data_IF_643411952535
#
_entry.id   IF_643411952535
#
_cell.length_a   1.000
_cell.length_b   1.000
_cell.length_c   1.000
_cell.angle_alpha   90.00
_cell.angle_beta   90.00
_cell.angle_gamma   90.00
#
_symmetry.space_group_name_H-M   'P 1'
#
loop_
_entity.id
_entity.type
_entity.pdbx_description
1 polymer ?
#
# COMPACT_ATOMS: atom_id res chain seq x y z
N UNK A 1 0.07 -0.22 -53.52
CA UNK A 1 1.63 -0.54 -53.82
C UNK A 1 2.23 0.16 -52.83
N UNK A 2 2.32 1.61 -51.98
CA UNK A 2 3.04 1.87 -51.40
C UNK A 2 3.00 2.03 -50.18
N UNK A 3 1.94 0.79 -49.55
CA UNK A 3 1.58 0.75 -48.31
C UNK A 3 2.22 -0.80 -47.82
N UNK A 4 2.82 -1.64 -48.78
CA UNK A 4 3.11 -2.88 -49.27
C UNK A 4 5.16 -2.24 -49.29
N UNK A 5 5.54 -1.02 -49.56
CA UNK A 5 6.66 -0.37 -50.01
C UNK A 5 7.27 -0.33 -48.67
N UNK A 6 6.11 0.14 -47.57
CA UNK A 6 6.63 0.87 -46.48
C UNK A 6 6.66 -0.25 -45.36
N UNK A 7 6.00 -1.80 -46.13
CA UNK A 7 6.07 -2.60 -45.10
C UNK A 7 7.15 -3.50 -44.95
N UNK A 8 7.88 -3.52 -46.41
CA UNK A 8 9.15 -4.17 -46.90
C UNK A 8 10.18 -3.25 -46.45
N UNK A 9 10.29 -1.97 -46.40
CA UNK A 9 11.13 -1.25 -45.76
C UNK A 9 11.40 -1.14 -44.36
N UNK A 10 10.10 -0.93 -43.37
CA UNK A 10 10.03 -1.55 -42.20
C UNK A 10 10.97 -2.87 -41.05
N UNK A 11 10.51 -4.20 -42.79
CA UNK A 11 11.04 -5.20 -42.64
C UNK A 11 12.44 -5.47 -42.77
N UNK A 12 13.24 -4.50 -43.52
CA UNK A 12 14.43 -4.25 -43.89
C UNK A 12 15.41 -3.11 -42.90
N UNK A 13 14.74 -2.57 -42.11
CA UNK A 13 15.29 -1.67 -40.92
C UNK A 13 15.57 -2.64 -39.43
N UNK A 14 14.12 -3.26 -39.64
CA UNK A 14 14.20 -4.59 -38.27
C UNK A 14 15.50 -5.70 -38.76
N UNK A 15 15.88 -5.90 -40.10
CA UNK A 15 16.91 -6.86 -40.43
C UNK A 15 17.90 -6.62 -40.18
N UNK A 16 18.41 -5.04 -40.71
CA UNK A 16 19.33 -4.21 -40.83
C UNK A 16 19.98 -4.08 -38.79
N UNK A 17 18.72 -4.38 -38.01
CA UNK A 17 19.06 -4.15 -36.47
C UNK A 17 19.22 -5.52 -35.80
N UNK A 18 19.35 -6.38 -36.80
CA UNK A 18 19.10 -7.86 -36.37
C UNK A 18 20.11 -9.14 -36.90
N UNK A 19 21.59 -8.23 -36.47
CA UNK A 19 22.39 -8.60 -37.24
C UNK A 19 23.53 -8.99 -36.34
N UNK A 20 23.97 -10.26 -35.49
CA UNK A 20 24.75 -10.42 -35.08
C UNK A 20 26.61 -10.38 -35.52
N UNK A 21 26.73 -8.86 -35.16
CA UNK A 21 27.96 -8.02 -35.61
C UNK A 21 28.36 -7.39 -34.75
N UNK A 22 27.46 -6.72 -33.62
CA UNK A 22 28.50 -5.77 -32.96
C UNK A 22 28.49 -5.87 -31.21
N UNK A 23 27.97 -7.27 -30.95
CA UNK A 23 28.25 -7.80 -29.73
C UNK A 23 29.81 -8.31 -29.66
N UNK A 24 30.61 -7.40 -30.05
CA UNK A 24 32.32 -8.18 -30.07
C UNK A 24 33.57 -6.85 -29.69
N UNK A 25 32.94 -6.29 -28.85
CA UNK A 25 34.07 -5.13 -28.23
C UNK A 25 33.81 -4.50 -26.75
N UNK A 26 33.11 -5.71 -26.14
CA UNK A 26 32.73 -5.25 -24.30
C UNK A 26 33.21 -6.57 -23.68
N UNK A 27 33.57 -7.34 -23.92
CA UNK A 27 33.54 -8.78 -23.15
C UNK A 27 35.02 -9.39 -23.38
N UNK A 28 35.89 -8.93 -23.74
CA UNK A 28 37.58 -9.13 -24.11
C UNK A 28 38.62 -8.72 -22.58
N UNK A 29 37.92 -8.05 -21.66
CA UNK A 29 38.90 -7.87 -20.87
C UNK A 29 38.59 -8.29 -19.03
N UNK A 30 37.53 -9.77 -19.08
CA UNK A 30 37.51 -10.34 -18.16
C UNK A 30 36.79 -11.64 -18.33
N UNK A 31 37.97 -12.50 -18.87
CA UNK A 31 37.81 -14.01 -18.79
C UNK A 31 39.60 -14.68 -19.06
N UNK A 32 40.18 -14.44 -17.62
CA UNK A 32 41.34 -15.19 -17.34
C UNK A 32 40.66 -15.53 -15.92
N UNK A 33 39.89 -17.12 -15.80
CA UNK A 33 39.96 -17.46 -14.28
C UNK A 33 38.50 -18.30 -14.52
N UNK A 34 38.73 -19.72 -15.39
CA UNK A 34 38.27 -21.03 -14.82
C UNK A 34 36.89 -21.38 -14.81
N UNK A 35 36.18 -22.05 -15.89
CA UNK A 35 36.01 -23.12 -16.07
C UNK A 35 35.28 -23.87 -14.29
N UNK A 36 34.52 -24.31 -14.07
CA UNK A 36 33.21 -25.15 -15.10
C UNK A 36 31.91 -24.94 -14.51
N UNK A 37 30.63 -25.26 -14.87
CA UNK A 37 30.41 -27.02 -15.36
C UNK A 37 28.96 -26.43 -15.79
N UNK A 38 28.52 -26.94 -17.56
CA UNK A 38 27.40 -27.30 -17.88
C UNK A 38 25.80 -27.41 -17.55
N UNK A 39 24.99 -27.38 -18.18
CA UNK A 39 23.45 -27.28 -17.97
C UNK A 39 22.78 -26.63 -18.52
N UNK A 40 22.43 -27.25 -19.95
CA UNK A 40 20.93 -27.17 -20.44
C UNK A 40 20.33 -26.22 -20.70
N UNK A 41 20.35 -26.14 -22.27
CA UNK A 41 19.35 -25.31 -23.39
C UNK A 41 18.13 -25.60 -23.03
N UNK A 42 17.55 -24.64 -22.36
CA UNK A 42 16.13 -24.98 -22.03
C UNK A 42 15.46 -23.38 -21.68
N UNK A 43 16.26 -22.02 -21.62
CA UNK A 43 15.83 -21.11 -21.12
C UNK A 43 15.57 -19.74 -22.34
N UNK A 44 15.15 -20.20 -23.83
CA UNK A 44 14.52 -19.49 -24.37
C UNK A 44 13.60 -19.30 -25.14
N UNK A 45 12.76 -20.23 -24.74
CA UNK A 45 11.15 -20.44 -24.99
C UNK A 45 10.38 -19.49 -23.70
N UNK A 46 10.78 -19.47 -23.24
CA UNK A 46 10.27 -18.67 -21.64
C UNK A 46 10.44 -17.26 -21.50
N UNK A 47 11.19 -16.67 -23.06
CA UNK A 47 11.30 -15.32 -23.02
C UNK A 47 10.48 -14.56 -23.50
N UNK A 48 9.95 -15.18 -24.49
CA UNK A 48 8.89 -14.44 -25.55
C UNK A 48 7.67 -14.53 -24.93
N UNK A 49 7.27 -15.32 -24.22
CA UNK A 49 5.47 -15.23 -23.59
C UNK A 49 5.31 -13.93 -22.67
N UNK A 50 6.72 -13.58 -22.24
CA UNK A 50 6.63 -12.38 -21.05
C UNK A 50 6.59 -10.53 -21.79
N UNK A 51 6.26 -10.45 -22.91
CA UNK A 51 6.71 -9.49 -23.43
C UNK A 51 5.19 -9.00 -23.84
N UNK A 52 3.78 -9.94 -24.01
CA UNK A 52 2.40 -9.65 -24.33
C UNK A 52 1.99 -9.24 -22.90
N UNK A 53 2.31 -9.47 -21.71
CA UNK A 53 1.77 -8.79 -20.64
C UNK A 53 1.79 -7.48 -20.31
N UNK A 54 2.62 -6.98 -20.47
CA UNK A 54 3.42 -5.95 -20.38
C UNK A 54 2.77 -4.53 -20.84
N UNK A 55 1.50 -4.31 -21.62
CA UNK A 55 0.61 -3.70 -22.13
C UNK A 55 -0.96 -3.70 -21.59
N UNK A 56 -1.07 -4.27 -20.58
CA UNK A 56 -2.59 -4.26 -20.55
C UNK A 56 -2.32 -3.53 -18.96
N UNK A 57 -3.81 -2.97 -18.54
CA UNK A 57 -4.04 -2.04 -17.47
C UNK A 57 -3.72 -2.85 -15.85
N UNK A 58 -3.31 -4.25 -16.20
CA UNK A 58 -2.58 -5.07 -15.02
C UNK A 58 -1.28 -5.04 -15.00
N UNK A 59 -0.70 -4.57 -15.64
CA UNK A 59 0.96 -4.18 -15.74
C UNK A 59 1.28 -2.89 -14.73
N UNK A 60 0.72 -2.07 -14.98
CA UNK A 60 0.68 -0.38 -14.41
C UNK A 60 -0.11 -0.66 -12.81
N UNK A 61 -0.66 -1.62 -12.36
CA UNK A 61 -1.50 -1.86 -11.51
C UNK A 61 -0.56 -2.59 -10.80
N UNK A 62 0.26 -3.54 -10.90
CA UNK A 62 1.64 -4.34 -10.31
C UNK A 62 2.28 -3.48 -10.61
N UNK A 63 2.84 -2.86 -11.23
CA UNK A 63 4.00 -2.01 -11.40
C UNK A 63 4.01 -0.70 -9.96
N UNK A 64 2.92 -0.46 -9.93
CA UNK A 64 2.97 0.91 -8.95
C UNK A 64 2.46 0.37 -7.58
N UNK A 65 2.03 -1.00 -7.12
CA UNK A 65 1.90 -1.82 -5.69
C UNK A 65 3.49 -2.25 -5.73
N UNK A 66 4.17 -2.68 -6.24
CA UNK A 66 5.46 -3.38 -6.11
C UNK A 66 6.13 -1.91 -5.95
N UNK A 67 6.32 -0.76 -6.69
CA UNK A 67 6.50 0.44 -6.16
C UNK A 67 6.48 0.84 -4.43
N UNK A 68 4.73 1.03 -4.05
CA UNK A 68 4.70 1.32 -3.06
C UNK A 68 5.12 0.41 -2.08
N UNK A 69 5.26 -0.62 -1.88
CA UNK A 69 5.99 -1.91 -1.64
C UNK A 69 7.34 -1.90 -1.24
N UNK A 70 7.98 -0.90 -2.33
CA UNK A 70 9.70 -1.37 -2.19
C UNK A 70 10.00 0.30 -1.35
N UNK A 71 9.31 0.66 -0.57
CA UNK A 71 9.55 2.04 0.17
C UNK A 71 9.39 3.31 -1.07
N UNK A 72 9.73 2.94 -2.20
CA UNK A 72 9.16 4.30 -3.66
C UNK A 72 8.11 5.12 -3.02
N UNK A 73 7.60 4.92 -1.98
CA UNK A 73 6.27 5.90 -1.73
C UNK A 73 5.79 6.96 -2.19
N UNK A 74 4.58 7.34 -2.93
CA UNK A 74 4.01 8.86 -3.22
C UNK A 74 4.52 9.55 -1.83
N UNK A 75 4.40 10.77 -2.62
CA UNK A 75 4.75 11.87 -1.07
C UNK A 75 3.36 12.52 -0.97
N UNK A 76 2.73 13.18 0.50
CA UNK A 76 1.81 13.69 1.05
C UNK A 76 1.31 14.51 -0.25
N UNK A 77 -0.01 15.05 -0.28
CA UNK A 77 -0.51 16.48 -0.77
C UNK A 77 0.12 17.64 -0.17
N UNK A 78 0.62 17.92 0.78
CA UNK A 78 1.72 18.78 1.05
C UNK A 78 2.88 19.13 0.88
N UNK A 79 3.19 17.75 0.88
CA UNK A 79 4.75 17.52 0.07
C UNK A 79 5.02 18.00 -1.22
N UNK A 80 3.96 17.32 -1.64
CA UNK A 80 3.96 17.77 -3.14
C UNK A 80 3.91 19.02 -3.42
N UNK A 81 3.18 19.97 -2.79
CA UNK A 81 3.23 21.51 -2.77
C UNK A 81 4.61 21.98 -2.58
N UNK A 82 5.51 21.55 -2.15
CA UNK A 82 6.60 21.88 -1.40
C UNK A 82 7.63 21.79 -2.20
N UNK A 83 7.76 20.62 -3.42
CA UNK A 83 8.83 19.55 -4.02
C UNK A 83 9.28 20.33 -5.42
N UNK A 84 8.38 21.25 -5.91
CA UNK A 84 8.32 21.33 -7.20
C UNK A 84 8.71 23.05 -6.97
N UNK A 85 9.71 23.45 -7.51
CA UNK A 85 10.17 24.94 -8.11
C UNK A 85 10.47 25.50 -9.56
N UNK A 86 9.88 26.06 -9.63
CA UNK A 86 9.88 27.06 -10.85
C UNK A 86 11.16 27.32 -11.42
N UNK A 87 11.48 26.80 -12.39
CA UNK A 87 12.81 26.49 -13.12
C UNK A 87 13.60 27.50 -14.09
N UNK A 88 12.41 28.66 -14.56
CA UNK A 88 12.44 29.90 -14.89
C UNK A 88 11.79 31.02 -14.74
N UNK A 89 11.76 31.91 -15.38
CA UNK A 89 11.12 33.39 -15.28
C UNK A 89 9.20 32.76 -16.19
N UNK A 90 9.84 32.26 -17.19
CA UNK A 90 7.95 32.12 -17.92
C UNK A 90 7.57 30.94 -16.60
N UNK A 91 7.62 29.59 -16.30
CA UNK A 91 7.54 28.70 -15.34
C UNK A 91 6.86 29.90 -13.79
N UNK A 92 8.12 30.87 -13.46
CA UNK A 92 7.42 31.59 -12.39
C UNK A 92 6.14 32.44 -12.40
N UNK A 93 6.36 32.95 -13.38
CA UNK A 93 5.25 34.08 -14.09
C UNK A 93 3.54 33.35 -13.46
N UNK A 94 3.77 31.91 -14.66
CA UNK A 94 2.57 31.09 -14.66
C UNK A 94 2.04 30.59 -13.07
N UNK A 95 2.95 30.37 -12.55
CA UNK A 95 2.85 29.57 -11.35
C UNK A 95 2.04 30.81 -10.08
N UNK A 96 3.42 32.46 -10.09
CA UNK A 96 2.50 33.19 -9.18
C UNK A 96 1.12 33.85 -10.15
N UNK A 97 0.62 34.11 -11.60
CA UNK A 97 -0.48 34.32 -11.76
C UNK A 97 -1.50 32.90 -11.46
N UNK A 98 -1.53 31.56 -11.71
CA UNK A 98 -2.42 30.81 -10.76
C UNK A 98 -2.37 30.84 -9.67
N UNK A 99 -1.84 31.31 -8.97
CA UNK A 99 -1.46 31.10 -7.38
C UNK A 99 -2.24 32.34 -6.77
N UNK A 100 -2.46 33.46 -7.79
CA UNK A 100 -3.49 34.91 -7.51
C UNK A 100 -4.90 35.15 -8.28
N UNK A 101 -5.24 33.76 -8.69
CA UNK A 101 -6.62 33.55 -9.29
C UNK A 101 -7.54 33.61 -8.15
N UNK A 102 -8.73 34.38 -7.99
CA UNK A 102 -9.80 34.16 -7.05
C UNK A 102 -10.58 33.10 -6.89
N UNK A 103 -10.52 31.91 -7.96
CA UNK A 103 -11.11 30.57 -7.97
C UNK A 103 -9.75 29.70 -7.05
N UNK A 104 -8.90 29.67 -6.95
CA UNK A 104 -7.93 28.87 -6.34
C UNK A 104 -7.81 29.92 -4.65
N UNK A 105 -8.31 31.04 -4.63
CA UNK A 105 -8.48 31.17 -3.36
C UNK A 105 -9.69 30.73 -2.56
N UNK A 106 -10.92 30.88 -3.62
CA UNK A 106 -11.95 29.78 -3.40
C UNK A 106 -11.88 28.19 -2.74
N UNK A 107 -11.33 28.15 -3.69
CA UNK A 107 -11.05 26.69 -3.62
C UNK A 107 -9.95 26.11 -2.19
N UNK A 108 -8.80 26.81 -2.23
CA UNK A 108 -8.14 26.77 -0.86
C UNK A 108 -8.87 27.16 0.71
N UNK A 109 -9.79 27.81 0.65
CA UNK A 109 -10.90 28.85 1.75
C UNK A 109 -12.15 27.06 1.78
N UNK A 110 -12.16 26.43 0.54
CA UNK A 110 -13.69 25.25 1.27
C UNK A 110 -12.52 24.24 2.22
N UNK A 111 -13.12 23.46 2.90
CA UNK A 111 -12.65 22.43 3.42
C UNK A 111 -12.50 21.05 2.59
N UNK A 112 -13.44 21.24 2.37
CA UNK A 112 -13.77 19.79 1.16
C UNK A 112 -12.39 19.27 0.35
N UNK A 113 -12.20 20.65 -0.06
CA UNK A 113 -11.03 20.22 -1.00
C UNK A 113 -9.25 19.99 -0.24
N UNK A 114 -8.61 18.50 -0.62
CA UNK A 114 -7.03 18.80 -0.46
C UNK A 114 -6.21 19.56 -1.93
N UNK A 115 -5.49 20.61 -1.75
CA UNK A 115 -4.60 21.09 -2.47
C UNK A 115 -3.57 20.00 -2.64
N UNK A 116 -3.24 20.04 -3.87
CA UNK A 116 -1.88 19.34 -4.14
C UNK A 116 -1.30 19.24 -5.56
N UNK A 117 -0.07 19.09 -5.63
CA UNK A 117 0.62 18.70 -6.92
C UNK A 117 0.96 17.45 -8.07
N UNK A 118 -0.35 16.78 -8.42
CA UNK A 118 -0.20 15.16 -8.28
C UNK A 118 0.88 14.31 -9.04
N UNK A 119 1.57 15.41 -9.75
CA UNK A 119 2.71 14.42 -10.63
C UNK A 119 4.37 15.02 -9.61
N UNK A 120 3.97 16.07 -8.45
CA UNK A 120 5.13 16.33 -7.41
C UNK A 120 4.67 14.98 -6.23
N UNK A 121 4.06 14.51 -6.39
CA UNK A 121 3.75 13.24 -5.19
C UNK A 121 4.92 11.72 -5.61
N UNK A 122 4.99 11.71 -7.45
CA UNK A 122 5.49 10.81 -7.57
C UNK A 122 7.58 11.03 -7.57
N UNK A 123 7.69 9.44 -6.96
CA UNK A 123 9.78 9.84 -6.98
C UNK A 123 9.73 10.09 -8.08
N UNK A 124 11.30 10.93 -8.02
CA UNK A 124 11.82 11.66 -9.62
C UNK A 124 12.21 10.53 -10.82
N UNK A 125 12.32 9.60 -10.09
CA UNK A 125 12.65 8.06 -11.05
C UNK A 125 11.78 7.72 -11.70
N UNK A 126 10.76 8.04 -11.00
CA UNK A 126 9.78 7.57 -11.95
C UNK A 126 8.82 8.59 -13.04
N UNK A 127 8.73 9.86 -12.28
CA UNK A 127 8.20 10.78 -13.15
C UNK A 127 9.01 11.35 -14.14
N UNK A 128 10.37 10.68 -14.31
CA UNK A 128 11.09 11.21 -15.36
C UNK A 128 10.89 10.00 -16.17
N UNK A 129 10.15 9.54 -16.42
CA UNK A 129 9.31 8.35 -17.34
C UNK A 129 8.20 8.41 -17.47
N UNK A 130 7.38 9.34 -17.28
CA UNK A 130 6.29 9.82 -17.23
C UNK A 130 6.04 10.54 -18.22
N UNK A 131 4.42 10.33 -19.17
CA UNK A 131 4.10 11.18 -20.28
C UNK A 131 3.18 12.53 -19.36
N UNK A 132 2.54 12.56 -18.43
CA UNK A 132 2.08 13.76 -17.97
C UNK A 132 3.44 14.49 -16.87
N UNK A 133 3.71 13.30 -16.15
CA UNK A 133 4.80 13.79 -15.41
C UNK A 133 5.83 14.37 -15.64
N UNK A 134 6.67 14.74 -17.23
CA UNK A 134 8.03 14.85 -17.43
C UNK A 134 7.89 15.10 -19.02
N UNK A 135 7.26 14.18 -19.88
CA UNK A 135 7.21 14.35 -21.43
C UNK A 135 6.33 15.65 -22.03
N UNK A 136 5.35 15.96 -21.48
CA UNK A 136 4.58 17.21 -21.71
C UNK A 136 5.11 18.27 -21.23
N UNK A 137 5.78 18.26 -19.71
CA UNK A 137 6.57 19.54 -19.23
C UNK A 137 7.50 20.19 -19.82
N UNK A 138 8.24 21.66 -19.41
CA UNK A 138 9.14 22.33 -19.79
C UNK A 138 8.75 23.23 -20.19
N UNK A 139 9.17 24.40 -20.90
CA UNK A 139 9.28 25.61 -21.90
C UNK A 139 8.40 25.41 -23.60
N UNK A 140 7.79 26.34 -23.31
CA UNK A 140 6.46 26.28 -24.38
C UNK A 140 5.24 24.95 -24.56
N UNK A 141 6.12 24.31 -23.22
CA UNK A 141 4.42 23.02 -23.22
C UNK A 141 3.99 23.38 -21.76
N UNK A 142 3.46 22.52 -20.78
CA UNK A 142 3.09 22.71 -19.79
C UNK A 142 4.02 23.08 -18.67
N UNK A 143 4.66 24.62 -18.56
CA UNK A 143 5.57 24.98 -17.89
C UNK A 143 5.96 24.86 -16.47
N UNK A 144 4.71 24.81 -16.02
CA UNK A 144 4.46 23.60 -14.45
C UNK A 144 3.23 22.65 -14.41
N UNK A 145 3.86 21.69 -13.41
CA UNK A 145 2.95 20.77 -13.13
C UNK A 145 1.42 21.31 -12.54
N UNK A 146 0.21 20.88 -12.67
CA UNK A 146 -0.66 21.23 -12.83
C UNK A 146 -1.04 21.24 -10.75
N UNK A 147 -1.81 22.08 -10.79
CA UNK A 147 -2.56 22.39 -9.39
C UNK A 147 -4.18 20.89 -9.59
N UNK A 148 -3.78 20.83 -8.61
CA UNK A 148 -5.50 20.18 -8.51
C UNK A 148 -6.10 20.01 -6.66
N UNK A 149 -7.22 20.41 -6.42
CA UNK A 149 -7.90 19.94 -5.97
C UNK A 149 -9.10 18.87 -5.64
N UNK A 150 -8.84 18.24 -4.94
CA UNK A 150 -9.61 16.57 -4.62
C UNK A 150 -10.37 16.92 -3.31
N UNK A 151 -12.07 16.40 -3.35
CA UNK A 151 -12.17 16.26 -2.69
C UNK A 151 -12.54 15.05 -2.02
N UNK A 152 -12.54 15.02 -0.89
CA UNK A 152 -12.32 13.48 0.20
C UNK A 152 -13.13 12.47 -0.12
N UNK A 153 -12.68 11.07 -0.32
CA UNK A 153 -13.63 10.00 -0.93
C UNK A 153 -13.38 9.75 -2.29
N UNK A 154 -12.78 11.29 -2.99
CA UNK A 154 -12.60 10.49 -4.76
C UNK A 154 -13.83 11.54 -5.35
N UNK A 155 -14.55 12.58 -5.10
CA UNK A 155 -15.89 12.33 -4.99
C UNK A 155 -16.15 13.96 -6.07
N UNK A 156 -14.75 14.61 -5.89
CA UNK A 156 -15.03 15.54 -7.35
C UNK A 156 -13.33 16.22 -7.16
N UNK A 157 -12.82 16.51 -8.70
CA UNK A 157 -11.77 16.99 -8.95
C UNK A 157 -11.83 18.43 -9.51
N UNK A 158 -11.16 19.73 -8.98
CA UNK A 158 -10.40 20.75 -9.93
C UNK A 158 -9.43 20.58 -10.27
N UNK A 159 -8.50 20.75 -11.35
CA UNK A 159 -7.57 20.82 -11.71
C UNK A 159 -7.20 22.66 -12.50
N UNK A 160 -6.22 23.29 -12.39
CA UNK A 160 -5.86 24.47 -12.86
C UNK A 160 -4.26 24.30 -13.98
N UNK A 161 -4.29 24.46 -15.07
CA UNK A 161 -2.74 23.99 -15.88
C UNK A 161 -2.87 25.05 -16.57
N UNK A 162 -1.80 25.57 -17.31
CA UNK A 162 -1.05 26.24 -18.57
C UNK A 162 -0.70 25.32 -19.71
N UNK A 163 -1.15 25.84 -20.87
CA UNK A 163 -0.93 24.99 -22.01
C UNK A 163 -0.37 26.01 -23.26
N UNK A 164 0.97 25.79 -23.43
CA UNK A 164 1.90 26.42 -24.24
C UNK A 164 1.93 26.24 -25.93
N UNK A 165 2.79 27.01 -26.51
CA UNK A 165 2.46 26.43 -28.10
C UNK A 165 3.04 25.39 -28.84
N UNK A 166 4.18 24.27 -28.23
CA UNK A 166 4.79 23.29 -28.46
C UNK A 166 3.96 21.95 -28.22
N UNK A 167 2.73 22.51 -27.85
CA UNK A 167 1.32 21.35 -27.47
C UNK A 167 0.59 21.83 -28.79
N UNK A 168 0.39 22.88 -29.69
CA UNK A 168 0.16 22.78 -31.09
C UNK A 168 -0.12 21.77 -31.92
N UNK A 169 -1.34 21.37 -32.09
CA UNK A 169 -1.64 20.87 -33.40
C UNK A 169 -1.46 21.38 -34.73
N UNK A 170 -1.64 23.09 -34.82
CA UNK A 170 -2.18 23.81 -35.65
C UNK A 170 -1.64 24.93 -35.01
N UNK A 171 -1.30 25.85 -35.62
CA UNK A 171 -0.49 27.31 -35.24
C UNK A 171 -1.52 27.92 -34.26
N UNK A 172 -1.35 28.24 -32.91
CA UNK A 172 -2.36 28.95 -31.97
C UNK A 172 -3.24 28.29 -31.52
N UNK A 173 -3.42 26.65 -31.74
CA UNK A 173 -4.17 25.83 -31.26
C UNK A 173 -3.65 24.33 -31.07
N UNK A 174 -3.99 24.46 -29.13
CA UNK A 174 -3.60 22.93 -28.59
C UNK A 174 -4.25 21.47 -29.36
N UNK A 175 -2.80 20.62 -29.62
CA UNK A 175 -3.81 19.42 -30.11
C UNK A 175 -4.94 18.93 -29.24
N UNK A 176 -5.65 18.42 -30.00
CA UNK A 176 -6.64 17.55 -28.98
C UNK A 176 -6.49 16.74 -28.61
N UNK A 177 -5.95 15.95 -28.70
CA UNK A 177 -4.93 14.67 -27.69
C UNK A 177 -4.43 14.90 -26.81
N UNK A 178 -3.71 16.40 -26.93
CA UNK A 178 -3.65 17.00 -25.05
C UNK A 178 -4.75 17.17 -24.20
N UNK A 179 -5.67 17.22 -24.65
CA UNK A 179 -7.28 17.49 -23.63
C UNK A 179 -7.77 16.17 -23.86
N UNK A 180 -7.68 15.12 -24.65
CA UNK A 180 -7.47 13.40 -24.24
C UNK A 180 -6.93 13.32 -23.08
N UNK A 181 -5.57 13.37 -23.06
CA UNK A 181 -4.43 13.18 -21.96
C UNK A 181 -4.92 13.93 -21.10
N UNK A 182 -5.10 15.10 -20.79
CA UNK A 182 -5.70 15.47 -19.07
C UNK A 182 -7.06 15.10 -18.96
N UNK A 183 -8.13 15.07 -19.90
CA UNK A 183 -9.35 14.64 -19.57
C UNK A 183 -9.52 13.06 -18.48
N UNK A 184 -8.22 12.43 -19.05
CA UNK A 184 -7.59 10.83 -18.91
C UNK A 184 -7.46 10.92 -17.95
N UNK A 185 -6.35 11.51 -17.32
CA UNK A 185 -5.61 11.99 -15.94
C UNK A 185 -6.54 12.46 -15.03
N UNK A 186 -7.56 13.59 -15.30
CA UNK A 186 -8.28 14.17 -14.65
C UNK A 186 -9.30 13.44 -13.94
N UNK A 187 -10.41 12.66 -14.78
CA UNK A 187 -11.07 11.89 -14.45
C UNK A 187 -10.58 10.50 -13.69
N UNK A 188 -9.69 10.22 -14.43
CA UNK A 188 -8.97 8.99 -13.24
C UNK A 188 -8.62 9.25 -11.92
N UNK A 189 -7.86 10.40 -11.87
CA UNK A 189 -7.88 10.96 -10.85
C UNK A 189 -8.71 11.19 -9.64
N UNK A 190 -9.71 12.03 -10.08
CA UNK A 190 -11.30 12.25 -9.79
C UNK A 190 -11.45 11.00 -8.57
N UNK A 191 -11.70 10.05 -9.39
CA UNK A 191 -12.40 8.61 -8.80
C UNK A 191 -11.28 7.48 -7.65
N UNK A 192 -10.09 8.05 -7.75
CA UNK A 192 -9.22 7.44 -7.37
C UNK A 192 -9.76 7.03 -5.85
N UNK A 193 -9.64 7.74 -4.94
CA UNK A 193 -10.39 7.88 -3.49
C UNK A 193 -11.80 7.21 -3.21
N UNK A 194 -12.35 7.17 -4.42
CA UNK A 194 -13.36 6.07 -4.44
C UNK A 194 -13.14 4.36 -4.95
N UNK A 195 -12.54 4.07 -5.30
CA UNK A 195 -11.91 2.81 -5.98
C UNK A 195 -10.87 1.95 -4.81
N UNK A 196 -11.26 1.08 -5.06
CA UNK A 196 -10.24 0.00 -3.86
C UNK A 196 -8.67 0.28 -4.36
N UNK A 197 -7.98 0.37 -3.12
CA UNK A 197 -6.69 0.27 -3.53
C UNK A 197 -6.08 1.96 -3.90
N UNK A 198 -7.38 3.13 -4.06
CA UNK A 198 -6.96 4.05 -4.44
C UNK A 198 -6.41 4.13 -6.00
N UNK A 199 -6.78 3.22 -6.73
CA UNK A 199 -5.98 2.79 -8.60
C UNK A 199 -7.47 2.32 -9.13
N UNK A 200 -7.34 2.64 -10.24
CA UNK A 200 -7.85 2.96 -11.18
C UNK A 200 -7.62 2.90 -12.89
N UNK A 201 -7.69 2.12 -13.93
CA UNK A 201 -7.42 2.11 -15.37
C UNK A 201 -8.27 2.46 -15.98
N UNK A 202 -8.19 3.60 -17.05
CA UNK A 202 -9.36 3.81 -17.91
C UNK A 202 -10.12 2.48 -18.36
N UNK A 203 -11.06 2.25 -18.33
CA UNK A 203 -11.87 1.10 -19.39
C UNK A 203 -12.39 1.69 -20.75
N UNK A 204 -13.00 2.58 -20.46
CA UNK A 204 -13.71 3.60 -21.59
C UNK A 204 -13.53 4.70 -21.07
N UNK A 205 -13.67 6.07 -22.02
CA UNK A 205 -13.37 7.28 -22.61
C UNK A 205 -14.27 7.59 -23.94
N UNK A 206 -15.46 7.96 -23.16
CA UNK A 206 -15.70 9.21 -24.48
C UNK A 206 -15.31 10.50 -24.15
N UNK A 207 -14.96 11.58 -25.33
CA UNK A 207 -15.22 12.70 -25.17
C UNK A 207 -15.23 13.45 -26.41
N UNK A 208 -16.24 14.55 -26.32
CA UNK A 208 -16.80 15.60 -27.36
C UNK A 208 -16.08 16.89 -27.19
N UNK A 209 -15.70 17.13 -28.28
CA UNK A 209 -14.67 18.11 -28.30
C UNK A 209 -15.54 19.54 -28.74
N UNK A 210 -15.79 20.44 -28.12
CA UNK A 210 -16.44 21.61 -28.32
C UNK A 210 -15.91 22.60 -29.50
N UNK A 211 -14.84 22.99 -28.90
CA UNK A 211 -14.30 24.38 -29.09
C UNK A 211 -12.97 24.35 -29.35
N UNK A 212 -11.62 25.00 -30.25
CA UNK A 212 -10.55 25.01 -30.43
C UNK A 212 -9.97 25.66 -29.15
N UNK A 213 -8.74 24.97 -28.65
CA UNK A 213 -7.79 25.39 -27.61
C UNK A 213 -7.08 26.43 -27.93
N UNK A 214 -7.13 27.63 -27.60
CA UNK A 214 -5.90 28.83 -27.58
C UNK A 214 -4.77 28.37 -26.75
N UNK A 215 -3.30 28.34 -27.59
CA UNK A 215 -2.27 28.16 -27.17
C UNK A 215 -1.83 29.52 -25.94
N UNK A 216 -1.16 29.06 -25.12
CA UNK A 216 -0.81 30.63 -24.16
C UNK A 216 -2.07 30.45 -23.26
N UNK A 217 -2.77 29.72 -22.85
CA UNK A 217 -4.18 29.56 -22.02
C UNK A 217 -4.34 29.13 -21.20
N UNK A 218 -4.91 29.30 -19.96
CA UNK A 218 -4.93 29.26 -18.54
C UNK A 218 -6.19 27.52 -18.83
N UNK A 219 -6.31 26.74 -18.75
CA UNK A 219 -6.89 25.77 -18.83
C UNK A 219 -7.89 25.05 -16.93
N UNK A 220 -8.99 25.10 -16.79
CA UNK A 220 -9.59 24.31 -15.61
C UNK A 220 -10.20 23.43 -16.13
N UNK A 221 -9.83 21.97 -15.33
CA UNK A 221 -10.73 20.98 -15.59
C UNK A 221 -11.32 20.49 -14.40
N UNK A 222 -12.29 20.07 -14.85
CA UNK A 222 -13.26 19.57 -13.27
C UNK A 222 -13.96 18.77 -14.15
N UNK A 223 -14.25 17.71 -13.13
CA UNK A 223 -14.64 16.57 -12.75
C UNK A 223 -15.00 15.71 -11.41
N UNK A 224 -16.78 14.85 -11.87
CA UNK A 224 -17.23 14.44 -10.86
C UNK A 224 -17.50 13.20 -11.27
N UNK A 225 -16.87 12.24 -10.08
CA UNK A 225 -17.83 10.56 -9.86
C UNK A 225 -19.18 10.23 -9.61
N UNK A 226 -19.59 9.93 -10.72
CA UNK A 226 -21.16 9.94 -10.57
C UNK A 226 -21.81 8.36 -10.07
N UNK A 227 -21.04 7.93 -10.26
CA UNK A 227 -21.45 6.30 -9.87
C UNK A 227 -19.87 5.35 -9.34
N UNK A 228 -20.22 4.50 -8.56
CA UNK A 228 -19.12 3.48 -7.90
C UNK A 228 -19.77 2.15 -7.74
N UNK A 229 -19.49 1.34 -8.31
CA UNK A 229 -19.91 -0.10 -7.97
C UNK A 229 -18.58 -1.30 -8.25
N UNK A 230 -18.11 -1.17 -6.87
CA UNK A 230 -17.41 -2.74 -6.46
C UNK A 230 -16.07 -1.84 -6.95
N UNK A 231 -15.58 -2.27 -7.82
CA UNK A 231 -14.44 -2.39 -8.42
C UNK A 231 -14.41 -0.90 -9.71
N UNK A 232 -15.66 -0.51 -10.19
CA UNK A 232 -16.13 0.22 -10.80
C UNK A 232 -16.19 1.46 -10.73
N UNK A 233 -16.15 2.87 -11.56
CA UNK A 233 -16.24 4.01 -11.21
C UNK A 233 -16.02 4.93 -12.23
N UNK A 234 -18.11 5.52 -12.67
CA UNK A 234 -17.92 6.45 -13.81
C UNK A 234 -17.98 8.18 -13.23
N UNK A 235 -17.28 8.27 -14.61
CA UNK A 235 -16.60 10.25 -13.76
C UNK A 235 -17.29 10.68 -15.01
N UNK A 236 -17.92 11.82 -14.82
CA UNK A 236 -17.93 12.67 -15.86
C UNK A 236 -17.12 13.95 -15.61
N UNK A 237 -16.86 15.01 -15.98
CA UNK A 237 -16.07 16.12 -16.14
C UNK A 237 -15.95 16.81 -17.80
N UNK A 238 -15.04 17.93 -18.02
CA UNK A 238 -14.63 18.94 -18.73
C UNK A 238 -13.42 19.73 -18.61
N UNK A 239 -13.57 19.91 -19.82
CA UNK A 239 -11.92 21.24 -19.57
C UNK A 239 -12.79 22.42 -20.45
N UNK A 240 -12.51 23.46 -19.34
CA UNK A 240 -12.98 25.15 -19.38
C UNK A 240 -12.00 25.77 -19.44
N UNK A 241 -11.63 27.16 -20.51
CA UNK A 241 -10.75 28.09 -20.03
C UNK A 241 -11.24 28.92 -18.74
N UNK A 242 -10.44 29.37 -18.42
CA UNK A 242 -10.16 29.89 -17.35
C UNK A 242 -10.94 31.34 -17.83
N UNK A 243 -12.27 31.60 -16.96
CA UNK A 243 -13.28 32.80 -16.91
C UNK A 243 -12.72 33.77 -16.17
N UNK A 244 -13.11 35.08 -16.62
CA UNK A 244 -12.96 35.85 -16.02
C UNK A 244 -14.37 35.85 -14.50
N UNK A 245 -13.97 36.76 -13.37
CA UNK A 245 -14.81 36.51 -12.59
C UNK A 245 -16.43 36.86 -12.99
N UNK A 246 -17.25 36.17 -12.94
CA UNK A 246 -19.26 36.84 -13.21
C UNK A 246 -19.07 36.01 -15.18
N UNK A 247 -18.06 35.71 -15.51
CA UNK A 247 -18.48 35.31 -17.23
C UNK A 247 -19.02 33.78 -17.55
N UNK A 248 -19.10 33.66 -17.88
CA UNK A 248 -19.88 31.94 -18.16
C UNK A 248 -18.29 31.21 -19.02
N UNK A 249 -18.41 30.35 -18.29
CA UNK A 249 -16.72 29.37 -19.05
C UNK A 249 -17.24 28.66 -20.31
N UNK A 250 -16.38 29.32 -21.09
CA UNK A 250 -16.05 28.35 -22.42
C UNK A 250 -15.67 26.54 -22.40
N UNK A 251 -16.54 26.11 -22.21
CA UNK A 251 -16.13 24.71 -22.32
C UNK A 251 -15.47 24.03 -23.62
N UNK A 252 -14.52 23.91 -23.35
CA UNK A 252 -14.00 23.15 -25.13
C UNK A 252 -13.67 21.79 -25.01
N UNK A 253 -13.96 21.13 -23.89
CA UNK A 253 -14.47 19.35 -24.16
C UNK A 253 -15.04 18.82 -23.10
N UNK A 254 -16.01 18.02 -23.34
CA UNK A 254 -16.12 17.20 -21.97
C UNK A 254 -15.83 15.70 -22.45
N UNK A 255 -16.10 15.17 -21.04
CA UNK A 255 -16.03 13.61 -20.94
C UNK A 255 -16.65 13.14 -20.16
N UNK A 256 -17.03 11.57 -20.69
CA UNK A 256 -17.53 10.78 -19.60
C UNK A 256 -16.37 9.57 -19.71
N UNK A 257 -16.09 9.23 -18.55
CA UNK A 257 -15.15 7.41 -18.13
C UNK A 257 -15.53 6.75 -17.10
N UNK A 258 -15.49 5.71 -17.86
CA UNK A 258 -15.44 4.38 -16.63
C UNK A 258 -14.06 3.85 -16.22
N UNK A 259 -13.71 3.87 -15.25
CA UNK A 259 -12.19 3.23 -14.72
C UNK A 259 -12.55 2.32 -13.96
N UNK A 260 -11.64 1.54 -13.88
CA UNK A 260 -11.49 -0.11 -12.83
C UNK A 260 -10.55 0.08 -12.33
N UNK A 261 -10.45 -0.20 -11.17
CA UNK A 261 -9.96 -0.77 -10.28
C UNK A 261 -8.95 -1.98 -10.55
N UNK A 262 -7.67 -2.23 -10.54
CA UNK A 262 -7.27 -3.90 -10.95
C UNK A 262 -7.75 -4.86 -10.20
N UNK A 263 -8.25 -6.06 -10.85
CA UNK A 263 -8.52 -7.04 -9.75
C UNK A 263 -7.29 -7.69 -8.84
N UNK A 264 -6.02 -7.70 -9.88
CA UNK A 264 -4.70 -7.92 -9.47
C UNK A 264 -3.76 -7.40 -8.27
N UNK A 265 -4.07 -7.34 -6.90
CA UNK A 265 -2.72 -7.91 -6.36
C UNK A 265 -3.13 -9.74 -7.19
N UNK A 266 -2.88 -9.93 -7.83
CA UNK A 266 -2.70 -11.51 -8.34
C UNK A 266 -1.63 -12.38 -7.54
N UNK A 267 -1.96 -12.74 -6.04
CA UNK A 267 -0.83 -13.95 -5.09
C UNK A 267 -0.67 -14.53 -6.55
N UNK A 268 0.35 -14.73 -6.61
CA UNK A 268 0.92 -15.77 -7.58
C UNK A 268 0.44 -17.08 -6.98
N UNK A 269 0.11 -17.53 -8.43
CA UNK A 269 -0.34 -19.06 -7.95
C UNK A 269 0.47 -20.40 -7.15
N UNK A 270 -0.03 -19.95 -5.90
CA UNK A 270 0.45 -20.34 -4.34
C UNK A 270 -0.21 -21.60 -3.95
N UNK A 271 0.28 -22.37 -3.13
CA UNK A 271 -0.20 -22.96 -2.26
C UNK A 271 -1.42 -22.77 -1.56
N UNK A 272 -2.40 -23.44 -1.52
CA UNK A 272 -3.66 -22.78 -0.71
C UNK A 272 -2.93 -23.19 1.19
N UNK A 273 -4.00 -22.89 1.99
CA UNK A 273 -3.48 -22.89 3.42
C UNK A 273 -4.02 -24.71 3.70
N UNK A 274 -4.99 -24.86 3.32
CA UNK A 274 -5.27 -25.93 3.55
C UNK A 274 -4.24 -27.14 2.58
N UNK A 275 -3.66 -26.89 1.53
CA UNK A 275 -2.80 -27.62 0.83
C UNK A 275 -0.94 -27.63 1.83
N UNK A 276 -1.43 -26.33 2.31
CA UNK A 276 -0.06 -26.15 3.18
C UNK A 276 -0.14 -27.02 4.53
N UNK A 277 -1.28 -27.07 5.31
CA UNK A 277 -1.36 -27.48 6.56
C UNK A 277 -1.21 -29.06 6.30
N UNK A 278 -1.99 -29.74 5.15
CA UNK A 278 -1.83 -31.18 4.75
C UNK A 278 -0.13 -31.61 4.46
N UNK A 279 0.58 -30.80 3.90
CA UNK A 279 1.80 -30.86 4.01
C UNK A 279 2.95 -30.95 5.20
N UNK A 280 2.19 -30.02 5.82
CA UNK A 280 2.69 -29.85 6.83
C UNK A 280 2.68 -30.78 8.18
N UNK A 281 1.58 -31.29 7.81
CA UNK A 281 1.00 -32.54 8.96
C UNK A 281 0.17 -31.59 10.24
N UNK A 282 -0.15 -30.25 10.09
CA UNK A 282 -0.16 -29.12 11.10
C UNK A 282 -1.06 -27.96 10.66
N UNK A 283 -1.97 -27.66 11.75
CA UNK A 283 -2.34 -26.27 11.14
C UNK A 283 -1.87 -25.47 11.95
N UNK A 284 -1.56 -23.92 11.60
CA UNK A 284 -1.17 -23.18 12.32
C UNK A 284 -2.44 -22.15 12.48
N UNK A 285 -2.32 -21.67 14.38
CA UNK A 285 -3.12 -20.65 14.71
C UNK A 285 -2.33 -19.85 15.47
N UNK A 286 -2.78 -18.71 15.92
CA UNK A 286 -2.69 -17.78 16.55
C UNK A 286 -2.85 -17.80 18.37
N UNK A 287 -2.04 -18.16 19.17
CA UNK A 287 -2.50 -17.52 20.76
C UNK A 287 -1.54 -16.13 21.15
N UNK A 288 -2.84 -15.56 21.52
CA UNK A 288 -2.86 -14.26 21.69
C UNK A 288 -2.78 -13.75 23.54
N UNK A 289 -1.72 -13.95 24.20
CA UNK A 289 -1.65 -13.66 25.62
C UNK A 289 -1.32 -12.45 25.94
N UNK A 290 -2.54 -11.90 26.56
CA UNK A 290 -3.23 -10.26 27.15
C UNK A 290 -2.95 -10.73 28.80
N UNK A 291 -2.38 -9.70 29.28
CA UNK A 291 -2.63 -9.80 30.70
C UNK A 291 -1.59 -8.64 31.69
N UNK A 292 -1.47 -7.51 32.80
CA UNK A 292 -0.92 -6.87 33.46
C UNK A 292 0.35 -7.40 32.92
N UNK A 293 1.69 -6.36 33.19
CA UNK A 293 3.18 -6.30 33.51
C UNK A 293 3.57 -7.83 34.64
N UNK A 294 4.28 -8.04 34.94
CA UNK A 294 4.64 -9.54 35.95
C UNK A 294 3.31 -10.17 35.84
N UNK A 295 2.12 -10.47 35.34
CA UNK A 295 1.58 -11.61 35.38
C UNK A 295 2.10 -12.76 35.23
N UNK A 296 2.51 -13.22 34.56
CA UNK A 296 3.52 -14.68 34.21
C UNK A 296 3.19 -15.18 32.97
N UNK A 297 3.02 -13.92 31.70
CA UNK A 297 2.75 -14.38 29.76
C UNK A 297 4.27 -14.87 29.32
N UNK A 298 4.94 -14.26 29.66
CA UNK A 298 6.47 -14.85 29.12
C UNK A 298 7.30 -16.28 29.30
N UNK A 299 6.78 -16.49 30.90
CA UNK A 299 6.87 -18.04 31.60
C UNK A 299 5.99 -18.54 30.96
N UNK A 300 4.27 -18.21 31.00
CA UNK A 300 4.00 -19.18 30.53
C UNK A 300 4.03 -20.03 28.89
N UNK A 301 4.24 -18.79 28.22
CA UNK A 301 4.27 -18.68 26.41
C UNK A 301 5.65 -19.63 26.31
N UNK A 302 7.07 -19.37 27.24
CA UNK A 302 8.12 -20.35 26.89
C UNK A 302 8.13 -21.92 27.37
N UNK A 303 7.43 -21.74 28.31
CA UNK A 303 6.50 -23.65 28.54
C UNK A 303 5.92 -24.28 27.54
N UNK A 304 5.01 -23.63 27.17
CA UNK A 304 4.40 -23.76 26.47
C UNK A 304 4.33 -24.02 25.20
N UNK A 305 5.49 -23.51 24.90
CA UNK A 305 6.33 -23.23 23.06
C UNK A 305 7.50 -24.67 23.33
N UNK A 306 8.24 -24.83 24.41
CA UNK A 306 8.79 -25.88 25.09
C UNK A 306 7.89 -27.45 24.87
N UNK A 307 6.93 -26.93 25.30
CA UNK A 307 5.99 -28.01 25.30
C UNK A 307 5.59 -28.61 23.65
N UNK A 308 4.91 -27.66 23.67
CA UNK A 308 4.48 -28.04 21.88
C UNK A 308 5.38 -28.40 21.05
N UNK A 309 6.59 -28.15 21.39
CA UNK A 309 7.86 -28.88 20.07
C UNK A 309 7.81 -30.24 20.48
N UNK A 310 8.20 -30.32 22.01
CA UNK A 310 8.17 -31.90 22.44
C UNK A 310 7.55 -32.67 21.80
N UNK A 311 6.29 -32.30 21.50
CA UNK A 311 4.31 -33.12 20.84
C UNK A 311 5.19 -33.31 19.24
N UNK A 312 5.61 -32.28 18.78
CA UNK A 312 6.08 -32.51 17.57
C UNK A 312 5.33 -31.63 16.73
N UNK A 313 4.97 -30.10 17.15
CA UNK A 313 4.53 -28.98 17.01
C UNK A 313 5.04 -28.17 16.97
N UNK A 314 4.97 -27.51 15.80
CA UNK A 314 5.54 -26.64 15.18
C UNK A 314 5.26 -24.79 15.81
N UNK A 315 6.00 -24.63 16.52
CA UNK A 315 5.50 -23.30 17.40
C UNK A 315 6.64 -22.34 17.28
N UNK A 316 6.36 -20.87 17.61
CA UNK A 316 7.38 -19.50 17.78
C UNK A 316 6.60 -18.53 18.68
N UNK A 317 7.28 -17.95 19.06
CA UNK A 317 7.28 -17.23 20.54
C UNK A 317 7.68 -16.07 19.80
N UNK A 318 6.66 -14.79 20.08
CA UNK A 318 6.91 -13.21 19.40
C UNK A 318 6.34 -12.62 20.97
N UNK A 319 7.49 -12.14 21.34
CA UNK A 319 7.66 -11.15 22.65
C UNK A 319 8.57 -9.64 22.07
N UNK A 320 8.56 -9.15 24.03
CA UNK A 320 9.45 -7.81 23.70
C UNK A 320 11.10 -7.90 23.31
N UNK A 321 11.41 -9.47 23.91
CA UNK A 321 12.93 -9.35 23.82
C UNK A 321 12.86 -9.54 22.29
N UNK A 322 12.12 -10.13 21.29
CA UNK A 322 12.62 -10.61 20.25
C UNK A 322 11.91 -9.78 18.75
N UNK A 323 11.10 -8.88 19.24
CA UNK A 323 9.99 -7.87 18.61
C UNK A 323 10.52 -6.52 18.53
N UNK A 324 10.67 -6.43 20.04
CA UNK A 324 11.17 -4.55 20.13
C UNK A 324 12.34 -4.53 19.82
N UNK A 325 13.46 -4.59 19.85
CA UNK A 325 14.25 -4.40 19.55
C UNK A 325 15.02 -4.66 17.90
N UNK A 326 14.17 -5.32 17.28
CA UNK A 326 14.28 -5.83 16.06
C UNK A 326 13.23 -5.01 15.63
N UNK A 327 12.40 -6.03 14.73
CA UNK A 327 11.33 -5.72 13.83
C UNK A 327 10.86 -4.16 14.46
N UNK A 328 10.62 -3.43 15.83
CA UNK A 328 9.55 -1.99 16.35
C UNK A 328 10.64 -2.01 17.11
N UNK A 329 11.87 -1.54 16.84
CA UNK A 329 12.95 -0.95 17.27
C UNK A 329 12.94 0.79 16.85
N UNK A 330 12.29 1.26 15.85
CA UNK A 330 11.93 2.58 15.78
C UNK A 330 10.31 3.07 16.96
N UNK A 331 9.90 2.38 17.45
CA UNK A 331 8.39 2.51 18.08
C UNK A 331 9.00 2.46 20.00
N UNK A 332 8.56 3.83 19.98
CA UNK A 332 8.77 4.13 21.73
C UNK A 332 7.41 3.62 22.67
N UNK A 333 7.23 4.35 23.59
CA UNK A 333 6.35 3.88 24.62
C UNK A 333 4.99 4.60 24.54
N UNK A 334 4.82 5.51 23.73
CA UNK A 334 3.60 6.55 23.90
C UNK A 334 2.50 5.55 23.05
N UNK A 335 1.18 6.17 23.19
CA UNK A 335 -0.05 5.45 22.86
C UNK A 335 -0.08 4.74 21.48
N UNK A 336 0.03 5.83 20.36
CA UNK A 336 0.72 5.68 19.16
C UNK A 336 1.43 4.46 18.77
N UNK A 337 2.91 4.74 19.42
CA UNK A 337 3.73 3.68 19.32
C UNK A 337 3.01 2.03 19.57
N UNK A 338 2.43 2.31 20.53
CA UNK A 338 1.23 1.16 21.17
C UNK A 338 0.42 0.19 20.17
N UNK A 339 -0.32 1.28 19.50
CA UNK A 339 -1.64 0.77 18.55
C UNK A 339 -0.46 0.41 17.51
N UNK A 340 0.89 1.22 16.82
CA UNK A 340 1.40 0.58 15.68
C UNK A 340 2.28 -0.66 15.95
N UNK A 341 2.70 -1.04 17.34
CA UNK A 341 3.79 -1.77 17.44
C UNK A 341 2.68 -3.64 17.79
N UNK A 342 1.60 -3.21 18.48
CA UNK A 342 0.60 -4.25 18.61
C UNK A 342 -0.16 -4.20 16.69
N UNK A 343 0.12 -3.55 16.17
CA UNK A 343 -0.68 -3.75 14.76
C UNK A 343 0.51 -4.37 13.77
N UNK A 344 1.52 -4.30 14.27
CA UNK A 344 2.76 -4.70 13.64
C UNK A 344 3.32 -6.67 13.77
N UNK A 345 2.78 -6.92 15.22
CA UNK A 345 2.81 -8.05 15.72
C UNK A 345 1.30 -9.01 14.87
N UNK A 346 0.49 -7.98 14.85
CA UNK A 346 -0.58 -9.12 14.57
C UNK A 346 -0.66 -9.12 13.21
N UNK A 347 -0.02 -8.73 12.22
CA UNK A 347 0.44 -8.88 10.78
C UNK A 347 1.20 -9.94 10.86
N UNK A 348 2.35 -10.02 11.67
CA UNK A 348 3.46 -10.90 11.83
C UNK A 348 3.04 -12.55 12.23
N UNK A 349 2.10 -12.33 13.26
CA UNK A 349 1.47 -13.37 13.81
C UNK A 349 0.44 -13.93 12.95
N UNK A 350 0.12 -13.56 12.06
CA UNK A 350 -0.85 -13.87 11.12
C UNK A 350 -0.05 -14.33 10.17
N UNK A 351 0.92 -13.77 9.63
CA UNK A 351 2.13 -15.06 8.84
C UNK A 351 2.79 -16.07 9.23
N UNK A 352 3.13 -16.27 10.62
CA UNK A 352 3.72 -17.43 11.07
C UNK A 352 2.16 -18.78 10.75
N UNK A 353 1.05 -17.86 11.65
CA UNK A 353 0.17 -18.86 11.65
C UNK A 353 -0.61 -19.35 10.34
N UNK A 354 -0.10 -18.49 9.22
CA UNK A 354 -0.56 -18.81 7.65
C UNK A 354 0.84 -19.61 7.64
N UNK A 355 1.90 -19.80 7.74
CA UNK A 355 2.83 -20.72 7.65
C UNK A 355 2.68 -22.25 8.11
N UNK A 356 1.57 -22.67 9.02
CA UNK A 356 1.15 -23.64 9.52
C UNK A 356 2.20 -23.96 10.83
N UNK A 357 2.59 -22.42 11.82
CA UNK A 357 2.81 -22.58 12.63
C UNK A 357 2.03 -22.04 13.79
N UNK A 358 2.09 -22.62 15.08
CA UNK A 358 1.53 -22.31 16.24
C UNK A 358 2.12 -20.44 16.64
N UNK A 359 1.57 -19.65 16.17
CA UNK A 359 1.89 -18.16 16.89
C UNK A 359 1.97 -17.77 18.25
N UNK A 360 3.04 -17.92 19.14
CA UNK A 360 2.53 -17.33 20.52
C UNK A 360 3.11 -15.82 20.45
N UNK A 361 2.17 -15.34 21.10
CA UNK A 361 2.20 -13.59 21.19
C UNK A 361 2.33 -13.18 22.75
N UNK A 362 2.81 -13.14 23.63
CA UNK A 362 3.28 -12.87 25.25
C UNK A 362 3.40 -10.90 25.08
N UNK A 363 2.98 -10.30 24.67
CA UNK A 363 2.31 -8.57 24.68
C UNK A 363 1.41 -8.44 26.16
N UNK A 364 1.71 -7.23 26.73
CA UNK A 364 0.59 -6.50 27.45
C UNK A 364 -0.89 -6.18 26.29
N UNK A 365 -0.70 -5.91 25.59
CA UNK A 365 -1.95 -5.26 24.57
C UNK A 365 -3.00 -5.35 25.38
N UNK A 366 -3.32 -3.73 26.40
CA UNK A 366 -3.81 -3.41 26.89
C UNK A 366 -5.13 -3.10 26.70
N UNK A 367 -5.49 -2.63 25.52
CA UNK A 367 -6.66 -2.11 24.71
C UNK A 367 -7.03 -3.18 24.05
N UNK A 368 -8.21 -3.04 24.20
CA UNK A 368 -9.46 -4.32 23.72
C UNK A 368 -9.25 -4.04 22.21
N UNK A 369 -9.48 -2.38 21.95
CA UNK A 369 -10.02 -2.52 20.56
C UNK A 369 -8.63 -2.76 19.52
N UNK A 370 -7.54 -3.27 20.10
CA UNK A 370 -6.42 -3.25 19.90
C UNK A 370 -5.86 -4.63 19.16
N UNK A 371 -6.58 -5.40 20.27
CA UNK A 371 -7.02 -7.39 19.90
C UNK A 371 -7.69 -7.68 19.69
N UNK A 372 -9.25 -6.50 19.30
CA UNK A 372 -10.08 -6.83 18.47
C UNK A 372 -10.01 -6.67 17.08
N UNK A 373 -8.99 -5.62 16.66
CA UNK A 373 -8.31 -5.62 15.49
C UNK A 373 -7.33 -6.50 14.72
N UNK A 374 -6.51 -6.84 15.65
CA UNK A 374 -5.76 -8.45 15.78
C UNK A 374 -6.66 -9.65 15.51
N UNK A 375 -7.75 -10.10 16.03
CA UNK A 375 -8.31 -10.80 15.69
C UNK A 375 -9.38 -11.03 14.44
N UNK A 376 -9.73 -9.48 14.20
CA UNK A 376 -10.54 -9.28 12.87
C UNK A 376 -9.22 -9.21 12.00
N UNK A 377 -8.24 -9.30 12.10
CA UNK A 377 -7.37 -9.52 10.89
C UNK A 377 -7.36 -10.87 10.57
N UNK A 378 -7.25 -11.82 11.70
CA UNK A 378 -6.94 -13.29 11.51
C UNK A 378 -8.84 -13.80 10.64
N UNK A 379 -9.56 -13.55 11.43
CA UNK A 379 -10.84 -13.72 10.86
C UNK A 379 -11.09 -13.54 9.35
N UNK A 380 -10.44 -12.32 8.84
CA UNK A 380 -9.86 -11.42 7.45
C UNK A 380 -9.38 -12.81 6.50
N UNK A 381 -8.45 -13.38 7.05
CA UNK A 381 -7.61 -14.51 6.51
C UNK A 381 -8.42 -15.79 5.47
N UNK A 382 -9.14 -15.70 5.54
CA UNK A 382 -10.82 -16.37 4.73
C UNK A 382 -10.55 -15.99 3.41
N UNK A 383 -9.74 -16.57 2.18
CA UNK A 383 -9.94 -16.43 1.24
C UNK A 383 -9.55 -18.11 0.05
N UNK A 384 -10.88 -17.50 -1.03
CA UNK A 384 -10.88 -18.93 -1.75
C UNK A 384 -11.68 -19.85 -0.53
N UNK A 385 -10.88 -20.90 -0.93
CA UNK A 385 -11.65 -22.41 -0.29
C UNK A 385 -10.65 -22.86 0.97
N UNK A 386 -10.19 -21.39 1.36
CA UNK A 386 -9.16 -21.95 3.11
C UNK A 386 -9.98 -21.09 3.90
N UNK A 387 -10.07 -21.93 5.02
CA UNK A 387 -11.20 -21.48 6.68
C UNK A 387 -9.53 -20.59 7.40
N UNK A 388 -10.67 -19.27 7.74
CA UNK A 388 -10.12 -18.39 9.22
C UNK A 388 -8.64 -18.76 9.53
N UNK A 389 -8.02 -18.29 10.05
CA UNK A 389 -6.73 -18.47 10.83
C UNK A 389 -7.31 -18.44 11.69
N UNK A 390 -7.54 -19.32 13.26
CA UNK A 390 -7.45 -19.39 14.35
C UNK A 390 -6.94 -17.95 14.81
N UNK A 391 -7.66 -17.46 16.38
CA UNK A 391 -6.75 -16.14 17.03
C UNK A 391 -7.68 -16.95 18.07
N UNK A 392 -6.44 -17.46 19.13
CA UNK A 392 -6.91 -17.62 20.64
C UNK A 392 -6.69 -16.54 21.57
N UNK A 393 -7.59 -15.66 22.26
CA UNK A 393 -6.98 -14.56 22.98
C UNK A 393 -7.01 -15.56 24.27
N UNK A 394 -5.50 -15.55 24.98
CA UNK A 394 -5.69 -16.20 26.44
C UNK A 394 -5.00 -15.21 27.44
N UNK A 395 -6.31 -14.90 28.32
CA UNK A 395 -6.07 -13.89 29.19
C UNK A 395 -5.58 -14.09 30.70
N UNK A 396 -4.59 -13.94 30.90
CA UNK A 396 -3.22 -14.28 32.17
C UNK A 396 -4.06 -13.12 33.02
N UNK A 397 -5.04 -13.81 34.04
CA UNK A 397 -5.49 -13.30 35.31
C UNK A 397 -4.78 -13.14 36.35
N UNK A 398 -4.23 -12.47 36.86
CA UNK A 398 -3.90 -12.29 38.02
C UNK A 398 -4.02 -10.57 38.62
N UNK A 399 -4.63 -10.51 39.53
CA UNK A 399 -4.87 -9.09 40.45
C UNK A 399 -3.58 -8.27 40.42
N UNK A 400 -3.79 -6.76 40.53
CA UNK A 400 -2.49 -6.12 40.23
C UNK A 400 -1.21 -6.10 41.56
N UNK A 401 -2.18 -6.38 42.84
CA UNK A 401 -1.05 -6.69 44.12
C UNK A 401 -0.09 -7.65 43.94
N UNK A 402 -0.68 -8.97 43.47
CA UNK A 402 -0.01 -9.89 43.09
C UNK A 402 1.13 -9.55 41.91
N UNK A 403 0.47 -8.76 40.74
CA UNK A 403 1.55 -8.42 40.01
C UNK A 403 2.93 -7.42 40.47
N UNK A 404 2.12 -6.76 41.23
CA UNK A 404 2.71 -5.24 42.26
C UNK A 404 4.00 -6.47 42.75
N UNK A 405 3.57 -7.04 43.71
CA UNK A 405 4.37 -8.23 44.46
C UNK A 405 5.60 -9.13 44.04
N UNK A 406 5.12 -9.28 42.50
CA UNK A 406 6.36 -10.47 41.76
C UNK A 406 6.98 -9.22 41.35
N UNK A 407 6.78 -8.08 41.15
CA UNK A 407 7.81 -6.96 39.92
C UNK A 407 9.34 -7.47 40.10
N UNK A 408 9.84 -8.73 39.26
CA UNK A 408 10.97 -9.30 38.80
C UNK A 408 11.94 -8.28 38.24
N UNK A 409 11.78 -7.08 37.63
CA UNK A 409 12.07 -6.30 36.52
C UNK A 409 11.87 -4.72 37.59
N UNK A 410 11.40 -4.58 38.47
CA UNK A 410 11.47 -3.30 39.51
C UNK A 410 10.88 -2.10 38.73
N UNK A 411 9.90 -2.90 37.74
CA UNK A 411 9.14 -1.45 37.02
C UNK A 411 7.90 -1.08 37.92
N UNK A 412 7.08 -1.73 38.45
CA UNK A 412 6.05 -1.44 39.55
C UNK A 412 6.63 -0.43 40.38
N UNK A 413 7.62 -0.70 41.21
CA UNK A 413 7.89 0.30 42.46
C UNK A 413 8.54 2.12 41.31
N UNK A 414 9.30 1.86 39.91
CA UNK A 414 9.76 2.66 39.74
C UNK A 414 8.05 3.60 39.20
N UNK A 415 7.52 2.72 38.46
CA UNK A 415 5.88 3.12 38.29
C UNK A 415 4.97 4.05 39.18
N UNK A 416 5.18 3.75 40.88
CA UNK A 416 4.92 4.02 41.79
C UNK A 416 5.58 5.50 42.29
N UNK A 417 6.94 5.63 41.86
CA UNK A 417 7.81 6.62 42.30
C UNK A 417 7.20 7.57 41.33
N UNK A 418 6.50 7.50 40.21
CA UNK A 418 6.39 8.22 39.06
C UNK A 418 8.17 8.28 38.05
N UNK A 419 8.69 7.64 38.19
CA UNK A 419 9.98 7.54 37.18
C UNK A 419 9.30 6.27 35.48
N UNK A 420 8.31 6.05 35.81
CA UNK A 420 7.49 5.42 34.29
C UNK A 420 6.36 6.36 34.10
N UNK A 421 5.93 6.88 33.46
CA UNK A 421 4.83 7.25 32.85
C UNK A 421 4.08 6.66 32.21
N UNK A 422 2.81 6.18 32.19
CA UNK A 422 2.14 5.69 31.51
C UNK A 422 1.89 3.87 31.40
N UNK A 423 2.64 3.79 32.95
CA UNK A 423 2.37 2.29 33.47
C UNK A 423 1.37 1.95 33.18
N UNK A 424 0.99 0.54 32.44
CA UNK A 424 -0.34 -0.52 32.36
C UNK A 424 -0.69 -0.45 33.88
N UNK A 425 -1.74 -0.71 34.64
CA UNK A 425 -2.31 -1.02 35.42
C UNK A 425 -1.82 -0.08 36.37
N UNK A 426 -0.88 0.95 36.50
CA UNK A 426 -0.76 2.21 37.69
C UNK A 426 -1.36 3.50 36.72
N UNK A 427 -0.62 4.01 36.25
CA UNK A 427 -0.93 5.26 35.27
C UNK A 427 -1.12 5.07 34.40
N UNK A 428 -1.96 3.78 33.26
CA UNK A 428 -2.06 3.80 32.18
C UNK A 428 -3.25 2.21 32.35
N UNK A 429 -4.47 2.72 31.73
CA UNK A 429 -5.43 1.29 31.77
C UNK A 429 -5.00 0.24 31.61
N UNK A 430 -5.72 -1.06 32.08
CA UNK A 430 -5.62 -2.42 31.77
C UNK A 430 -7.07 -2.82 31.01
N UNK A 431 -7.42 -3.22 30.00
CA UNK A 431 -8.89 -3.39 29.54
C UNK A 431 -8.92 -4.69 29.24
N UNK A 432 -9.29 -5.56 30.57
CA UNK A 432 -9.23 -7.19 30.44
C UNK A 432 -10.39 -7.16 29.66
N UNK A 433 -10.27 -8.45 28.96
CA UNK A 433 -10.98 -8.85 28.12
C UNK A 433 -11.96 -9.80 28.44
N UNK A 434 -13.59 -9.46 27.61
CA UNK A 434 -14.55 -9.72 28.22
C UNK A 434 -15.23 -11.49 27.94
N UNK A 435 -14.74 -11.78 27.26
CA UNK A 435 -14.67 -13.05 26.16
C UNK A 435 -13.90 -13.90 25.40
N UNK A 436 -12.73 -13.87 26.75
CA UNK A 436 -11.23 -14.87 25.96
C UNK A 436 -11.48 -16.07 25.84
N UNK A 437 -10.73 -16.49 24.53
CA UNK A 437 -11.53 -18.22 24.97
C UNK A 437 -10.36 -18.86 25.59
N UNK A 438 -9.49 -18.37 26.39
CA UNK A 438 -9.04 -19.52 27.81
C UNK A 438 -8.75 -18.27 28.99
N UNK A 439 -9.05 -18.70 29.63
CA UNK A 439 -8.51 -18.12 31.05
C UNK A 439 -7.43 -18.65 31.84
N UNK A 440 -6.29 -18.19 32.34
CA UNK A 440 -5.50 -18.59 33.06
C UNK A 440 -4.76 -17.77 34.50
N UNK A 441 -5.02 -18.33 35.47
CA UNK A 441 -4.69 -17.81 36.65
C UNK A 441 -3.39 -18.61 37.12
N UNK A 442 -2.35 -17.52 37.01
CA UNK A 442 -0.85 -17.65 37.55
C UNK A 442 -0.67 -17.61 39.07
N UNK A 443 -1.39 -17.16 39.43
CA UNK A 443 -1.51 -17.10 41.03
C UNK A 443 -2.16 -17.88 41.54
N UNK A 444 -2.68 -18.52 41.32
CA UNK A 444 -3.46 -19.96 41.92
C UNK A 444 -3.11 -21.34 41.08
N UNK A 445 -2.16 -21.11 39.92
CA UNK A 445 -1.99 -22.76 39.66
C UNK A 445 -0.03 -22.36 39.17
N UNK A 446 0.28 -23.48 38.93
CA UNK A 446 1.37 -23.27 38.85
C UNK A 446 1.70 -23.53 37.11
N UNK A 447 2.82 -23.18 36.68
CA UNK A 447 3.07 -23.03 35.20
C UNK A 447 2.71 -24.10 34.23
N UNK A 448 3.16 -25.25 34.68
CA UNK A 448 2.95 -26.76 34.29
C UNK A 448 1.48 -26.95 34.13
N UNK A 449 0.45 -26.51 35.22
CA UNK A 449 -0.88 -26.41 35.14
C UNK A 449 -1.66 -25.44 34.12
N UNK A 450 -1.04 -24.19 33.71
CA UNK A 450 -1.17 -23.30 32.99
C UNK A 450 -1.05 -23.98 31.56
N UNK A 451 -0.16 -24.80 31.36
CA UNK A 451 0.52 -24.94 29.58
C UNK A 451 -0.15 -26.20 30.08
N UNK A 452 -0.64 -27.32 30.57
CA UNK A 452 -1.74 -28.22 30.66
C UNK A 452 -3.16 -28.04 30.34
N UNK A 453 -3.51 -26.51 30.88
CA UNK A 453 -4.94 -25.82 30.28
C UNK A 453 -4.92 -25.55 29.19
N UNK A 454 -3.96 -25.06 28.30
CA UNK A 454 -4.26 -24.44 27.53
C UNK A 454 -4.05 -25.66 25.95
N UNK A 455 -3.55 -26.52 26.77
CA UNK A 455 -2.83 -27.67 25.56
C UNK A 455 -4.04 -28.63 25.31
N UNK A 456 -4.71 -28.91 26.83
CA UNK A 456 -6.11 -29.71 26.71
C UNK A 456 -6.93 -28.84 25.80
N UNK A 457 -7.00 -27.72 26.09
CA UNK A 457 -7.76 -26.61 25.56
C UNK A 457 -7.67 -26.81 24.27
N UNK A 458 -6.26 -26.62 23.17
CA UNK A 458 -6.07 -26.93 22.03
C UNK A 458 -6.52 -28.33 21.49
N UNK A 459 -6.43 -29.08 21.68
CA UNK A 459 -7.09 -31.05 21.74
C UNK A 459 -8.47 -31.09 21.44
N UNK A 460 -9.00 -30.26 22.55
CA UNK A 460 -10.35 -30.41 22.80
C UNK A 460 -11.32 -29.18 21.10
N UNK A 461 -10.59 -28.27 20.73
CA UNK A 461 -10.77 -27.61 20.14
C UNK A 461 -10.37 -28.43 18.52
N UNK A 462 -9.36 -29.26 18.93
CA UNK A 462 -8.89 -30.34 17.43
C UNK A 462 -7.89 -29.53 16.71
N UNK A 463 -7.23 -28.21 17.12
CA UNK A 463 -6.26 -27.23 16.80
C UNK A 463 -4.70 -27.95 15.96
N UNK A 464 -4.61 -28.95 17.54
CA UNK A 464 -3.66 -29.86 17.47
C UNK A 464 -3.99 -31.57 17.98
N UNK A 465 -3.13 -32.41 17.09
CA UNK A 465 -3.13 -33.89 17.25
C UNK A 465 -2.27 -34.19 17.86
N UNK A 466 -2.35 -35.05 19.08
CA UNK A 466 -1.54 -35.81 19.50
C UNK A 466 -1.40 -37.03 19.01
N UNK A 467 -0.04 -37.56 17.96
CA UNK A 467 0.14 -38.94 17.62
C UNK A 467 0.49 -39.67 18.90
N UNK A 468 -0.46 -40.99 19.14
CA UNK A 468 -0.44 -41.71 20.18
C UNK A 468 0.64 -42.47 20.00
#
# INVERSE_FOLDING_TARGET
MLAQQIGRNGRQVARRLATPGHIRRYVATQAQGNTASSGGVFRSALTMGLVGLTFGAAGAGTMWYTMRQSGMGFFSDEESLKRFVPGDDEARLVDDTISKLPIVAQLRADPKYKESRPHMKMPAAYRSRSLTGSALLGPGKMVLPPYAWLEDGGKSIVCISYVGDDLCGHPGIVHGGLLATMLDEGLARCCFGALPHNIGVTANLNIDYRKPTPAGSFLVLRAVTTKVEGRKAWVKGHIELLAKPGEEPTILAEATGLFVSPNNITWHPSLSRSERNQLRGQRGLTLWFTGLSASGKSTVATALEQHLLHLGVTAYRLDGDNVRFGLNKDLGFSEKDRNENIRRISEVAKLFADSSTVAITSFISPYRADRDVARELHAQSAHGNDEAIPFVEVYVDVPLEVAEQRDPKGLYKKARAGEIKEFTGISAPYEAPENPEIVIKTHENSVEECVAQIVEWLKEKKYITTSA
#
